data_IF_583242017674
#
_entry.id   IF_583242017674
#
_cell.length_a   1.000
_cell.length_b   1.000
_cell.length_c   1.000
_cell.angle_alpha   90.00
_cell.angle_beta   90.00
_cell.angle_gamma   90.00
#
_symmetry.space_group_name_H-M   'P 1'
#
loop_
_entity.id
_entity.type
_entity.pdbx_description
1 polymer ?
#
# COMPACT_ATOMS: atom_id res chain seq x y z
N UNK A 1 -6.88 -7.33 -18.67
CA UNK A 1 -5.42 -8.31 -18.62
C UNK A 1 -4.92 -6.70 -17.74
N UNK A 2 -4.06 -7.23 -17.01
CA UNK A 2 -2.97 -6.42 -16.34
C UNK A 2 -1.96 -5.68 -17.23
N UNK A 3 -1.56 -4.65 -16.87
CA UNK A 3 -0.60 -3.75 -17.57
C UNK A 3 0.94 -4.62 -17.48
N UNK A 4 1.19 -5.04 -18.63
CA UNK A 4 2.61 -5.67 -18.25
C UNK A 4 3.92 -4.58 -18.26
N UNK A 5 4.90 -5.16 -17.53
CA UNK A 5 6.22 -4.35 -17.08
C UNK A 5 6.56 -3.57 -18.29
N UNK A 6 6.91 -4.50 -19.26
CA UNK A 6 7.44 -4.64 -20.65
C UNK A 6 6.86 -3.35 -21.29
N UNK A 7 5.54 -2.76 -21.18
CA UNK A 7 4.90 -2.25 -21.35
C UNK A 7 5.02 -1.27 -21.15
N UNK A 8 5.35 -0.66 -20.32
CA UNK A 8 5.69 0.27 -19.86
C UNK A 8 7.05 1.18 -19.75
N UNK A 9 7.80 0.23 -19.65
CA UNK A 9 9.24 -0.21 -19.99
C UNK A 9 9.65 0.40 -21.41
N UNK A 10 9.22 0.20 -22.30
CA UNK A 10 9.23 0.09 -23.48
C UNK A 10 8.56 1.39 -24.00
N UNK A 11 7.69 2.25 -23.62
CA UNK A 11 7.57 3.50 -23.49
C UNK A 11 8.38 4.40 -23.14
N UNK A 12 8.54 4.32 -21.52
CA UNK A 12 9.74 5.16 -21.39
C UNK A 12 11.00 5.55 -22.12
N UNK A 13 11.44 3.74 -22.69
CA UNK A 13 12.87 3.60 -23.55
C UNK A 13 12.62 4.51 -24.96
N UNK A 14 11.30 4.22 -25.27
CA UNK A 14 10.61 5.48 -26.82
C UNK A 14 10.82 6.72 -26.57
N UNK A 15 10.03 7.22 -25.10
CA UNK A 15 10.25 8.73 -24.69
C UNK A 15 11.71 8.72 -24.28
N UNK A 16 12.70 8.08 -23.67
CA UNK A 16 14.25 8.73 -23.61
C UNK A 16 14.76 8.65 -24.90
N UNK A 17 14.10 8.10 -25.91
CA UNK A 17 14.95 7.90 -27.30
C UNK A 17 16.01 6.75 -27.62
N UNK A 18 15.97 6.22 -26.27
CA UNK A 18 16.87 4.74 -26.02
C UNK A 18 16.51 3.40 -26.36
N UNK A 19 16.18 3.42 -27.86
CA UNK A 19 15.05 2.17 -28.18
C UNK A 19 16.21 0.72 -28.18
N UNK A 20 17.33 0.99 -28.16
CA UNK A 20 18.35 0.06 -28.04
C UNK A 20 19.30 -0.63 -26.42
N UNK A 21 18.50 0.88 -25.55
CA UNK A 21 18.66 0.36 -24.03
C UNK A 21 20.24 0.48 -23.87
N UNK A 22 21.03 1.33 -24.75
CA UNK A 22 22.47 1.27 -24.43
C UNK A 22 22.85 2.52 -22.95
N UNK A 23 22.22 3.67 -23.24
CA UNK A 23 22.44 4.56 -22.43
C UNK A 23 21.82 4.72 -21.38
N UNK A 24 20.67 3.34 -21.25
CA UNK A 24 19.44 3.41 -20.23
C UNK A 24 19.22 2.15 -19.97
N UNK A 25 20.03 1.42 -19.27
CA UNK A 25 19.99 -0.07 -19.23
C UNK A 25 18.71 -1.00 -18.50
N UNK A 26 18.06 -1.37 -19.58
CA UNK A 26 16.29 -2.33 -18.90
C UNK A 26 16.52 -2.39 -17.73
N UNK A 27 17.31 -3.01 -16.86
CA UNK A 27 17.70 -4.00 -15.22
C UNK A 27 17.33 -2.34 -14.69
N UNK A 28 18.30 -1.41 -15.28
CA UNK A 28 17.91 0.22 -14.69
C UNK A 28 16.66 0.53 -14.56
N UNK A 29 16.29 0.41 -15.60
CA UNK A 29 14.72 0.86 -15.79
C UNK A 29 13.84 0.72 -14.76
N UNK A 30 13.72 -1.09 -14.86
CA UNK A 30 13.02 -1.97 -14.33
C UNK A 30 13.07 -1.55 -12.53
N UNK A 31 14.40 -1.52 -12.25
CA UNK A 31 14.48 -1.12 -10.43
C UNK A 31 13.64 0.09 -10.53
N UNK A 32 14.01 1.51 -11.50
CA UNK A 32 13.06 2.61 -11.00
C UNK A 32 11.70 2.42 -11.17
N UNK A 33 10.97 0.96 -11.81
CA UNK A 33 10.01 0.64 -12.04
C UNK A 33 8.85 0.32 -10.56
N UNK A 34 9.75 -0.37 -10.18
CA UNK A 34 9.85 -1.36 -8.75
C UNK A 34 9.81 -0.13 -7.68
N UNK A 35 10.85 1.10 -7.56
CA UNK A 35 10.56 2.00 -7.04
C UNK A 35 9.60 2.85 -6.93
N UNK A 36 8.84 2.75 -7.73
CA UNK A 36 7.80 3.74 -8.36
C UNK A 36 6.75 3.11 -7.65
N UNK A 37 6.63 1.87 -7.98
CA UNK A 37 5.54 0.76 -7.06
C UNK A 37 5.47 1.23 -5.80
N UNK A 38 6.59 1.19 -5.23
CA UNK A 38 6.89 1.17 -3.40
C UNK A 38 6.83 3.01 -2.94
N UNK A 39 6.76 3.34 -3.77
CA UNK A 39 6.78 5.03 -4.01
C UNK A 39 4.90 5.45 -3.95
N UNK A 40 4.36 4.38 -5.06
CA UNK A 40 2.73 4.82 -5.05
C UNK A 40 2.14 4.63 -3.41
N UNK A 41 2.57 3.51 -3.28
CA UNK A 41 2.41 2.30 -2.02
C UNK A 41 2.41 3.43 -0.56
N UNK A 42 3.46 3.87 -0.45
CA UNK A 42 4.33 5.13 0.16
C UNK A 42 3.06 6.14 0.63
N UNK A 43 2.60 6.92 -0.64
CA UNK A 43 1.70 7.85 -0.84
C UNK A 43 0.34 7.33 -0.81
N UNK A 44 0.00 6.00 -1.08
CA UNK A 44 -1.27 5.59 -0.78
C UNK A 44 -1.32 4.17 -0.96
N UNK A 45 -1.12 4.12 0.31
CA UNK A 45 -1.22 2.68 0.98
C UNK A 45 -2.83 2.00 0.76
N UNK A 46 -3.79 2.47 0.53
CA UNK A 46 -4.96 1.63 -0.05
C UNK A 46 -4.88 1.24 -1.78
N UNK A 47 -3.61 1.71 -2.02
CA UNK A 47 -3.38 0.98 -3.57
C UNK A 47 -3.03 -0.21 -3.54
N UNK A 48 -3.22 -1.02 -2.69
CA UNK A 48 -2.58 -2.24 -2.26
C UNK A 48 -3.38 -3.03 -1.47
N UNK A 49 -4.66 -2.81 -0.91
CA UNK A 49 -5.35 -2.77 0.34
C UNK A 49 -5.82 -4.69 -0.36
N UNK A 50 -5.42 -5.73 0.34
CA UNK A 50 -5.42 -6.66 0.58
C UNK A 50 -6.30 -7.37 1.28
N UNK A 51 -7.29 -8.25 1.79
CA UNK A 51 -7.90 -8.94 2.10
C UNK A 51 -7.53 -10.22 2.38
N UNK A 52 -7.09 -10.82 3.67
CA UNK A 52 -6.36 -12.23 4.08
C UNK A 52 -7.11 -12.56 4.99
N UNK A 53 -7.13 -14.17 5.39
CA UNK A 53 -8.01 -14.16 6.92
C UNK A 53 -6.19 -14.52 7.26
N UNK A 54 -6.13 -14.23 8.68
CA UNK A 54 -4.53 -14.33 9.31
C UNK A 54 -5.19 -15.63 10.88
N UNK A 55 -3.77 -16.26 10.85
CA UNK A 55 -3.95 -17.10 11.94
C UNK A 55 -3.43 -16.30 13.13
N UNK A 56 -3.75 -16.37 14.13
CA UNK A 56 -3.27 -15.56 15.21
C UNK A 56 -1.98 -16.29 16.23
N UNK A 57 -1.14 -15.57 16.76
CA UNK A 57 -0.44 -16.34 17.40
C UNK A 57 -0.83 -16.02 19.10
N UNK A 58 -0.21 -17.23 20.37
CA UNK A 58 -0.98 -17.26 21.22
C UNK A 58 -0.61 -15.81 21.88
N UNK A 59 -1.60 -15.06 22.95
CA UNK A 59 -0.97 -13.94 23.12
C UNK A 59 -2.05 -12.98 22.22
N UNK A 60 -1.75 -11.63 23.03
CA UNK A 60 -2.48 -10.35 22.28
C UNK A 60 -1.79 -9.40 21.31
N UNK A 61 -0.58 -9.49 21.73
CA UNK A 61 0.36 -9.30 20.25
C UNK A 61 0.76 -9.82 19.30
N UNK A 62 0.22 -9.16 17.55
CA UNK A 62 0.33 -9.92 17.03
C UNK A 62 0.58 -9.02 15.70
N UNK A 63 1.11 -9.39 14.56
CA UNK A 63 2.10 -8.71 13.52
C UNK A 63 0.94 -9.07 12.15
N UNK A 64 1.05 -8.38 11.20
CA UNK A 64 -0.18 -8.56 9.75
C UNK A 64 0.95 -9.28 9.04
N UNK A 65 0.70 -9.77 8.01
CA UNK A 65 1.51 -10.74 6.93
C UNK A 65 2.42 -10.14 6.50
N UNK A 66 3.86 -10.74 6.25
CA UNK A 66 5.38 -10.37 6.18
C UNK A 66 4.99 -9.17 4.88
N UNK A 67 4.52 -9.50 3.81
CA UNK A 67 3.66 -8.88 2.36
C UNK A 67 3.49 -7.54 3.35
N UNK A 68 3.18 -7.22 4.24
CA UNK A 68 1.91 -6.04 4.85
C UNK A 68 2.87 -4.72 4.99
N UNK A 69 2.71 -3.39 4.66
CA UNK A 69 3.22 -2.63 4.91
C UNK A 69 2.50 -1.55 6.16
N UNK A 70 0.93 -1.58 6.42
CA UNK A 70 0.28 -1.26 7.07
C UNK A 70 -0.80 -1.56 7.25
N UNK A 71 -1.34 -2.15 9.04
CA UNK A 71 -2.55 -2.41 9.38
C UNK A 71 -3.55 -1.31 8.92
N UNK A 72 -4.98 -1.65 7.79
CA UNK A 72 -5.93 -1.07 7.55
C UNK A 72 -7.05 -1.22 8.36
N UNK A 73 -7.20 -2.61 8.96
CA UNK A 73 -8.62 -2.95 9.90
C UNK A 73 -8.52 -4.73 10.12
N UNK A 74 -9.24 -5.10 11.06
CA UNK A 74 -9.45 -6.22 11.71
C UNK A 74 -11.03 -6.13 11.67
N UNK A 75 -11.40 -6.68 10.63
CA UNK A 75 -13.10 -6.93 10.36
C UNK A 75 -14.10 -7.56 11.39
N UNK A 76 -13.30 -8.81 11.30
CA UNK A 76 -14.27 -9.76 11.90
C UNK A 76 -13.32 -11.25 12.59
N UNK A 77 -13.50 -12.19 13.57
CA UNK A 77 -13.10 -13.38 13.40
C UNK A 77 -13.32 -14.21 12.15
N UNK A 78 -12.81 -14.89 11.61
CA UNK A 78 -12.47 -15.55 10.69
C UNK A 78 -13.07 -16.88 10.45
N UNK A 79 -13.31 -17.68 12.21
CA UNK A 79 -13.86 -18.90 12.47
C UNK A 79 -15.13 -18.59 13.12
N UNK A 80 -15.51 -19.86 13.69
CA UNK A 80 -16.26 -19.57 14.95
C UNK A 80 -17.51 -18.82 14.37
N UNK A 81 -18.12 -17.94 15.60
CA UNK A 81 -19.56 -17.29 15.28
C UNK A 81 -19.11 -15.77 13.96
N UNK A 82 -18.14 -15.98 13.32
CA UNK A 82 -17.40 -14.76 12.91
C UNK A 82 -18.07 -13.16 13.22
N UNK A 83 -17.74 -13.55 14.49
CA UNK A 83 -18.00 -12.29 15.13
C UNK A 83 -17.51 -10.93 14.87
N UNK A 84 -18.05 -9.58 14.30
CA UNK A 84 -17.47 -8.83 13.88
C UNK A 84 -16.21 -8.03 15.17
N UNK A 85 -15.17 -7.31 14.91
CA UNK A 85 -14.22 -6.83 15.48
C UNK A 85 -14.43 -5.56 15.92
N UNK A 86 -14.14 -4.96 17.21
CA UNK A 86 -14.03 -3.51 16.95
C UNK A 86 -12.84 -2.95 17.40
N UNK A 87 -12.74 -1.22 16.66
CA UNK A 87 -11.36 -1.03 17.08
C UNK A 87 -11.60 -0.43 18.93
N UNK A 88 -10.63 -0.80 19.88
CA UNK A 88 -10.41 -0.01 21.12
C UNK A 88 -8.88 1.06 21.33
N UNK A 89 -9.07 1.47 22.12
CA UNK A 89 -7.84 2.41 22.89
C UNK A 89 -7.30 1.55 23.72
N UNK A 90 -5.52 1.27 23.31
CA UNK A 90 -5.10 0.46 24.28
C UNK A 90 -5.54 0.94 25.46
N UNK A 91 -5.51 2.50 25.71
CA UNK A 91 -5.12 2.65 27.39
C UNK A 91 -6.74 2.26 28.07
N UNK A 92 -7.88 2.66 27.43
CA UNK A 92 -9.00 2.20 27.84
C UNK A 92 -8.86 0.74 28.73
N UNK A 93 -8.26 -0.38 27.84
CA UNK A 93 -7.86 -1.36 28.34
C UNK A 93 -6.99 -1.46 29.23
N UNK A 94 -6.03 -0.84 29.63
CA UNK A 94 -4.95 -0.47 30.25
C UNK A 94 -5.04 -0.20 31.79
N UNK A 95 -6.29 0.91 31.69
CA UNK A 95 -6.97 1.19 32.92
C UNK A 95 -7.62 0.50 33.85
N UNK A 96 -8.89 -0.08 32.95
CA UNK A 96 -10.07 -0.74 33.18
C UNK A 96 -9.70 -2.14 33.55
N UNK A 97 -8.67 -2.73 32.82
CA UNK A 97 -8.29 -4.29 33.36
C UNK A 97 -6.54 -4.20 32.78
N UNK A 98 -5.88 -3.69 34.00
CA UNK A 98 -4.07 -3.75 33.52
C UNK A 98 -3.78 -5.23 33.21
N UNK A 99 -3.97 -6.32 33.71
CA UNK A 99 -3.92 -7.65 33.68
C UNK A 99 -3.99 -8.25 32.20
N UNK A 100 -4.43 -7.52 31.64
CA UNK A 100 -5.61 -7.90 30.35
C UNK A 100 -4.67 -8.77 29.46
N UNK A 101 -3.14 -8.14 29.32
CA UNK A 101 -2.41 -9.20 28.66
C UNK A 101 -2.03 -10.67 29.00
N UNK A 102 -2.61 -10.38 30.03
CA UNK A 102 -2.05 -11.96 30.85
C UNK A 102 -3.46 -12.86 30.82
N UNK A 103 -4.20 -12.69 30.49
CA UNK A 103 -5.91 -13.66 30.25
C UNK A 103 -5.02 -14.89 29.81
N UNK A 104 -6.15 -15.66 29.94
CA UNK A 104 -6.24 -17.01 29.07
C UNK A 104 -6.63 -16.72 27.55
N UNK A 105 -5.55 -17.26 26.34
CA UNK A 105 -6.14 -17.24 25.23
C UNK A 105 -7.17 -17.80 24.91
N UNK A 106 -8.50 -16.95 24.06
CA UNK A 106 -9.41 -17.37 23.39
C UNK A 106 -9.61 -17.17 21.88
N UNK A 107 -10.00 -18.11 21.36
CA UNK A 107 -10.66 -18.35 19.61
C UNK A 107 -11.36 -17.06 19.01
N UNK A 108 -12.13 -16.43 19.98
CA UNK A 108 -13.16 -15.08 19.46
C UNK A 108 -12.59 -13.68 19.83
N UNK A 109 -11.68 -12.98 19.15
CA UNK A 109 -11.48 -11.51 19.53
C UNK A 109 -12.77 -10.68 19.44
N UNK A 110 -12.84 -9.77 20.61
CA UNK A 110 -13.66 -8.57 20.04
C UNK A 110 -13.12 -7.64 19.96
N UNK A 111 -11.87 -7.28 19.93
CA UNK A 111 -11.32 -6.07 20.19
C UNK A 111 -10.00 -6.03 19.74
N UNK A 112 -9.69 -5.03 18.38
CA UNK A 112 -8.35 -4.44 18.18
C UNK A 112 -7.85 -3.68 18.56
N UNK A 113 -6.62 -3.29 18.45
CA UNK A 113 -6.34 -1.62 18.92
C UNK A 113 -4.99 -1.60 18.22
N UNK A 114 -4.98 -0.49 17.14
CA UNK A 114 -3.91 -0.50 16.01
C UNK A 114 -3.27 1.37 16.86
N UNK A 115 -1.72 1.49 16.83
CA UNK A 115 -0.76 2.34 16.89
C UNK A 115 -0.45 2.63 15.62
N UNK A 116 -0.51 3.97 15.27
CA UNK A 116 0.02 4.23 13.56
C UNK A 116 1.82 4.34 13.56
N UNK A 117 2.09 4.48 14.65
CA UNK A 117 3.68 4.43 14.92
C UNK A 117 4.53 2.99 15.06
N UNK A 118 3.48 2.05 14.91
CA UNK A 118 4.37 0.30 15.03
C UNK A 118 3.17 -0.40 13.72
N UNK A 119 3.11 0.40 12.45
CA UNK A 119 1.83 -0.01 11.33
C UNK A 119 2.12 -1.89 11.25
N UNK A 120 2.64 -2.82 11.71
CA UNK A 120 2.94 -3.95 11.76
C UNK A 120 2.29 -4.77 12.19
N UNK A 121 1.83 -4.31 13.79
CA UNK A 121 1.69 -4.74 14.91
C UNK A 121 0.40 -3.85 15.26
N UNK A 122 -0.35 -5.28 15.69
CA UNK A 122 -1.60 -4.49 16.15
C UNK A 122 -2.19 -5.81 17.80
N UNK A 123 -3.08 -4.95 18.70
CA UNK A 123 -3.09 -5.64 19.39
C UNK A 123 -4.54 -6.69 19.81
N UNK A 124 -5.22 -7.46 20.12
CA UNK A 124 -6.48 -8.34 19.95
C UNK A 124 -7.00 -8.72 21.65
N UNK A 125 -7.78 -8.31 21.84
CA UNK A 125 -8.50 -8.18 23.15
C UNK A 125 -9.80 -9.38 23.42
N UNK A 126 -10.23 -10.32 24.00
CA UNK A 126 -9.38 -10.92 24.82
C UNK A 126 -7.69 -11.71 23.99
N UNK A 127 -6.62 -11.73 24.39
CA UNK A 127 -5.25 -12.60 23.83
C UNK A 127 -5.70 -13.84 23.12
N UNK A 128 -4.91 -13.73 22.05
CA UNK A 128 -5.83 -14.80 21.22
C UNK A 128 -5.12 -16.24 21.87
N UNK A 129 -5.72 -17.73 21.47
CA UNK A 129 -5.34 -18.97 21.93
C UNK A 129 -4.01 -18.93 20.89
N UNK A 130 -3.47 -20.71 21.65
CA UNK A 130 -2.49 -21.31 20.91
C UNK A 130 -2.80 -21.73 19.89
N UNK A 131 -4.05 -21.92 19.56
CA UNK A 131 -4.46 -22.18 17.94
C UNK A 131 -6.49 -22.10 18.03
N UNK A 132 -6.50 -22.50 16.20
CA UNK A 132 -8.31 -21.75 16.27
C UNK A 132 -8.12 -20.37 16.03
N UNK A 133 -7.44 -19.50 16.56
CA UNK A 133 -7.78 -18.50 16.59
C UNK A 133 -7.32 -17.77 15.60
N UNK A 134 -8.00 -17.06 14.33
CA UNK A 134 -8.37 -16.02 13.07
C UNK A 134 -9.01 -15.43 12.92
N UNK A 135 -8.56 -14.00 12.40
CA UNK A 135 -9.09 -12.65 11.97
C UNK A 135 -9.22 -12.72 10.37
N UNK A 136 -10.11 -12.14 9.92
CA UNK A 136 -10.03 -11.48 8.41
C UNK A 136 -9.25 -9.85 8.39
N UNK A 137 -8.18 -9.49 7.93
CA UNK A 137 -7.63 -8.25 8.20
C UNK A 137 -7.92 -7.61 6.90
N UNK A 138 -8.06 -6.59 6.88
CA UNK A 138 -7.14 -5.67 5.78
C UNK A 138 -6.42 -4.95 5.81
N UNK A 139 -5.46 -4.79 4.86
CA UNK A 139 -3.46 -4.42 5.13
C UNK A 139 -3.29 -3.88 3.49
N UNK A 140 -2.35 -2.72 3.87
CA UNK A 140 -2.19 -2.18 2.61
C UNK A 140 -0.66 -3.26 2.10
N UNK A 141 -0.83 -4.15 1.14
CA UNK A 141 0.33 -4.64 0.99
C UNK A 141 1.49 -3.93 0.05
N UNK A 142 2.76 -5.01 0.06
CA UNK A 142 3.80 -4.30 -0.61
C UNK A 142 3.55 -4.91 -2.07
N UNK A 143 3.71 -3.82 -2.95
CA UNK A 143 3.97 -4.60 -4.17
C UNK A 143 5.45 -5.39 -4.49
N UNK A 144 4.84 -6.45 -5.38
CA UNK A 144 5.59 -7.44 -5.87
C UNK A 144 6.88 -7.03 -6.30
N UNK A 145 8.19 -6.83 -6.89
CA UNK A 145 9.19 -6.60 -7.55
C UNK A 145 9.04 -7.88 -8.92
N UNK A 146 9.12 -6.44 -9.90
CA UNK A 146 9.48 -7.31 -11.05
C UNK A 146 11.06 -7.99 -11.15
N UNK A 147 10.96 -9.01 -11.50
CA UNK A 147 12.73 -9.45 -12.10
C UNK A 147 13.16 -8.52 -12.90
N UNK A 148 14.44 -7.90 -12.48
CA UNK A 148 15.25 -6.88 -12.86
C UNK A 148 15.91 -7.98 -13.92
N UNK A 149 15.81 -7.67 -15.76
CA UNK A 149 16.67 -8.53 -16.41
C UNK A 149 17.82 -8.57 -16.51
N UNK A 150 18.92 -9.66 -17.36
CA UNK A 150 20.43 -9.71 -18.03
C UNK A 150 20.55 -7.72 -18.29
N UNK A 151 21.96 -7.83 -18.01
CA UNK A 151 22.35 -6.60 -18.72
C UNK A 151 22.66 -6.62 -20.15
N UNK A 152 22.72 -5.38 -21.03
CA UNK A 152 22.81 -5.41 -22.08
C UNK A 152 21.21 -5.97 -22.94
N UNK A 153 20.39 -5.99 -22.38
CA UNK A 153 19.19 -6.61 -23.35
C UNK A 153 18.21 -5.25 -23.37
N UNK A 154 17.40 -5.79 -24.01
CA UNK A 154 16.14 -4.52 -24.17
C UNK A 154 14.69 -4.88 -23.77
N UNK A 155 13.72 -4.04 -23.88
CA UNK A 155 12.63 -3.74 -23.00
C UNK A 155 11.81 -5.18 -23.16
N UNK A 156 12.16 -5.78 -24.23
CA UNK A 156 11.87 -7.41 -24.92
C UNK A 156 11.76 -8.53 -23.89
N UNK A 157 13.04 -8.13 -22.69
CA UNK A 157 13.28 -9.42 -22.03
C UNK A 157 12.80 -8.87 -20.54
N UNK A 158 11.84 -7.88 -20.71
CA UNK A 158 11.20 -7.34 -19.46
C UNK A 158 9.78 -8.84 -19.06
N UNK A 159 9.62 -9.01 -18.37
CA UNK A 159 8.79 -9.77 -18.10
C UNK A 159 7.74 -9.98 -16.93
N UNK A 160 6.47 -10.36 -16.45
CA UNK A 160 5.71 -10.15 -15.90
C UNK A 160 5.01 -8.82 -15.99
N UNK A 161 3.83 -8.56 -14.90
CA UNK A 161 3.11 -7.62 -14.69
C UNK A 161 3.29 -6.50 -13.39
N UNK A 162 2.94 -5.51 -13.16
CA UNK A 162 2.85 -4.25 -12.33
C UNK A 162 1.97 -5.05 -11.37
N UNK A 163 2.36 -4.97 -9.86
CA UNK A 163 1.59 -5.26 -8.87
C UNK A 163 0.47 -4.31 -8.66
N UNK A 164 0.77 -2.83 -8.91
CA UNK A 164 0.17 -1.67 -8.30
C UNK A 164 -1.09 -1.57 -9.33
N UNK A 165 -2.75 -1.39 -8.90
CA UNK A 165 -3.33 -1.45 -9.79
C UNK A 165 -3.25 -0.46 -11.48
N UNK A 166 -3.55 -0.97 -12.73
CA UNK A 166 -3.42 -0.39 -14.08
C UNK A 166 -3.61 1.01 -13.77
N UNK A 167 -4.69 1.76 -13.44
CA UNK A 167 -4.67 3.19 -13.13
C UNK A 167 -2.91 3.79 -13.11
N UNK A 168 -2.39 3.38 -12.23
CA UNK A 168 -0.83 3.95 -11.99
C UNK A 168 -0.71 3.72 -13.16
N UNK A 169 -0.48 3.14 -14.48
CA UNK A 169 0.83 2.46 -15.24
C UNK A 169 1.23 4.04 -15.63
N UNK A 170 0.42 4.83 -16.27
CA UNK A 170 1.07 6.28 -16.55
C UNK A 170 2.12 7.12 -15.17
N UNK A 171 1.25 6.90 -14.39
CA UNK A 171 2.28 7.58 -13.11
C UNK A 171 3.52 7.09 -12.99
N UNK A 172 3.62 5.55 -13.06
CA UNK A 172 4.71 4.69 -13.34
C UNK A 172 5.69 5.44 -14.63
N UNK A 173 5.28 5.44 -15.15
CA UNK A 173 5.89 6.07 -16.45
C UNK A 173 6.63 7.06 -15.99
N UNK A 174 6.05 8.41 -15.66
CA UNK A 174 6.72 9.35 -15.05
C UNK A 174 7.53 9.52 -13.84
N UNK A 175 7.65 8.44 -13.00
CA UNK A 175 7.97 8.21 -11.88
C UNK A 175 9.58 7.63 -12.36
N UNK A 176 9.70 6.83 -13.11
CA UNK A 176 11.30 6.24 -14.21
C UNK A 176 11.54 7.22 -15.41
N UNK A 177 11.11 8.24 -15.77
CA UNK A 177 11.69 9.39 -16.44
C UNK A 177 12.36 10.56 -15.27
N UNK A 178 11.23 10.60 -14.26
CA UNK A 178 12.11 11.63 -13.31
C UNK A 178 13.42 10.75 -13.29
N UNK A 179 13.43 9.70 -12.45
CA UNK A 179 14.72 9.22 -12.31
C UNK A 179 15.77 9.17 -12.99
N UNK A 180 15.40 9.23 -14.64
CA UNK A 180 16.29 8.76 -15.33
C UNK A 180 17.15 10.49 -15.20
N UNK A 181 15.95 11.22 -15.56
CA UNK A 181 16.28 12.72 -16.02
C UNK A 181 17.26 13.50 -14.41
N UNK A 182 16.68 12.94 -13.57
CA UNK A 182 17.50 13.12 -12.62
C UNK A 182 19.01 12.87 -12.34
N UNK A 183 19.20 11.72 -12.57
CA UNK A 183 20.35 11.02 -12.83
C UNK A 183 21.48 11.77 -14.01
N UNK A 184 20.76 12.65 -14.90
CA UNK A 184 21.58 13.22 -16.13
C UNK A 184 21.11 14.60 -15.82
N UNK A 185 20.99 15.51 -14.69
CA UNK A 185 20.24 16.28 -14.75
C UNK A 185 21.53 17.36 -15.61
N UNK A 186 22.37 16.96 -15.21
CA UNK A 186 23.91 18.28 -15.81
C UNK A 186 23.57 18.90 -17.20
N UNK A 187 22.88 17.48 -17.93
CA UNK A 187 22.39 17.95 -19.11
C UNK A 187 21.21 18.93 -19.19
N UNK A 188 21.25 19.81 -20.31
CA UNK A 188 20.40 21.38 -20.14
C UNK A 188 19.02 21.15 -20.43
N UNK A 189 18.80 21.40 -19.43
CA UNK A 189 17.51 20.95 -19.75
C UNK A 189 16.47 19.65 -18.99
N UNK A 190 17.00 19.00 -18.71
CA UNK A 190 17.08 17.63 -18.04
C UNK A 190 16.57 17.88 -16.39
N UNK A 191 16.77 18.57 -15.82
CA UNK A 191 17.02 18.93 -14.14
C UNK A 191 15.28 19.71 -14.11
N UNK A 192 14.94 20.22 -15.38
CA UNK A 192 13.59 20.35 -15.44
C UNK A 192 12.72 19.78 -16.12
N UNK A 193 13.01 18.98 -16.87
CA UNK A 193 12.16 17.86 -17.28
C UNK A 193 11.80 16.88 -16.07
N UNK A 194 12.90 16.59 -14.96
CA UNK A 194 12.78 15.79 -13.89
C UNK A 194 11.63 16.14 -13.05
N UNK A 195 11.56 17.47 -12.69
CA UNK A 195 10.82 18.27 -11.93
C UNK A 195 9.74 18.05 -12.32
N UNK A 196 9.20 18.31 -13.83
CA UNK A 196 7.92 18.16 -14.66
C UNK A 196 7.60 16.91 -14.60
N UNK A 197 8.32 15.61 -14.77
CA UNK A 197 7.78 14.42 -14.64
C UNK A 197 6.82 14.44 -12.88
N UNK A 198 7.85 14.48 -12.06
CA UNK A 198 7.85 14.44 -10.23
C UNK A 198 6.49 15.02 -10.00
N UNK A 199 6.35 16.05 -10.60
CA UNK A 199 5.41 16.92 -10.44
C UNK A 199 3.88 16.34 -11.23
N UNK A 200 3.77 15.76 -11.77
CA UNK A 200 2.32 14.63 -12.82
C UNK A 200 2.60 13.45 -12.19
N UNK A 201 3.88 12.85 -11.63
CA UNK A 201 3.39 11.59 -10.87
C UNK A 201 2.88 12.28 -9.30
N UNK A 202 3.12 12.86 -9.02
CA UNK A 202 2.44 13.61 -7.62
C UNK A 202 1.20 14.06 -7.79
N UNK A 203 0.47 14.65 -8.54
CA UNK A 203 -0.72 15.00 -8.96
C UNK A 203 -1.19 13.68 -9.34
N UNK A 204 -0.87 12.94 -10.29
CA UNK A 204 -1.55 11.85 -10.47
C UNK A 204 -2.14 11.40 -9.29
N UNK A 205 -1.61 11.22 -8.41
CA UNK A 205 -1.99 10.41 -7.26
C UNK A 205 -2.58 10.74 -6.68
N UNK A 206 -2.63 12.69 -6.77
CA UNK A 206 -3.65 13.17 -5.34
C UNK A 206 -4.92 13.45 -6.45
N UNK A 207 -5.02 13.56 -7.71
CA UNK A 207 -6.05 13.37 -8.30
C UNK A 207 -7.06 12.62 -8.28
N UNK A 208 -6.37 11.18 -8.40
CA UNK A 208 -7.39 9.85 -8.13
C UNK A 208 -7.55 9.81 -6.56
N UNK A 209 -6.80 10.30 -5.38
CA UNK A 209 -7.34 10.23 -4.31
C UNK A 209 -8.86 11.20 -4.11
N UNK A 210 -9.03 12.10 -5.09
CA UNK A 210 -9.70 13.61 -4.68
C UNK A 210 -11.02 12.82 -5.67
N UNK A 211 -10.73 12.18 -6.37
CA UNK A 211 -11.75 11.20 -7.65
C UNK A 211 -12.61 10.45 -6.71
N UNK A 212 -11.38 9.58 -5.70
CA UNK A 212 -12.27 8.40 -4.96
C UNK A 212 -13.11 8.36 -4.02
N UNK A 213 -12.27 9.80 -3.37
CA UNK A 213 -13.44 10.46 -2.31
C UNK A 213 -14.52 10.89 -2.69
N UNK A 214 -14.70 11.55 -3.53
CA UNK A 214 -15.66 12.56 -4.05
C UNK A 214 -17.26 11.34 -4.69
N UNK A 215 -16.75 10.03 -5.25
CA UNK A 215 -17.74 8.79 -4.91
C UNK A 215 -18.15 8.19 -4.22
N UNK A 216 -17.30 8.17 -3.28
CA UNK A 216 -17.58 7.14 -1.74
C UNK A 216 -18.76 7.31 -1.10
N UNK A 217 -19.20 5.51 -1.28
CA UNK A 217 -20.76 5.55 -0.58
C UNK A 217 -20.58 6.40 0.97
N UNK A 218 -22.08 7.81 1.40
CA UNK A 218 -21.73 7.96 2.12
C UNK A 218 -22.78 7.48 3.17
N UNK A 219 -22.77 6.52 4.20
CA UNK A 219 -23.49 5.61 5.07
C UNK A 219 -23.89 7.14 6.41
N UNK A 220 -24.95 7.45 6.77
CA UNK A 220 -25.62 8.50 7.76
C UNK A 220 -25.33 7.41 8.71
N UNK A 221 -24.83 8.17 10.19
CA UNK A 221 -25.03 7.09 11.06
C UNK A 221 -24.12 6.16 11.49
N UNK A 222 -22.93 5.49 10.72
CA UNK A 222 -21.88 4.87 11.41
C UNK A 222 -22.00 5.17 12.62
N UNK A 223 -21.72 4.11 13.52
CA UNK A 223 -21.17 4.24 14.46
C UNK A 223 -19.68 4.12 14.81
N UNK A 224 -18.48 3.65 13.83
CA UNK A 224 -17.06 3.05 13.49
C UNK A 224 -17.33 3.93 12.36
N UNK A 225 -17.65 5.05 11.95
CA UNK A 225 -16.77 6.39 11.11
C UNK A 225 -16.76 7.35 11.62
N UNK A 226 -15.20 7.71 12.01
CA UNK A 226 -14.94 8.74 12.19
C UNK A 226 -15.45 10.18 11.65
N UNK A 227 -16.52 10.77 12.61
CA UNK A 227 -17.03 11.95 11.66
C UNK A 227 -16.21 12.71 10.71
N UNK A 228 -15.58 12.44 9.65
CA UNK A 228 -15.37 13.50 8.51
C UNK A 228 -16.78 14.05 7.78
N UNK A 229 -17.20 14.70 8.66
CA UNK A 229 -17.94 15.83 7.54
C UNK A 229 -18.06 16.96 8.82
N UNK A 230 -16.98 18.02 8.14
CA UNK A 230 -17.18 19.10 9.05
C UNK A 230 -15.97 19.97 8.12
N UNK A 231 -15.70 19.91 7.14
CA UNK A 231 -14.16 20.76 6.21
C UNK A 231 -15.16 21.01 5.09
N UNK A 232 -16.00 20.84 4.48
CA UNK A 232 -16.19 20.84 2.91
C UNK A 232 -17.83 22.17 2.82
N UNK A 233 -18.58 22.79 3.86
CA UNK A 233 -19.38 23.09 3.79
C UNK A 233 -19.70 24.91 4.52
N UNK A 234 -18.16 25.55 4.17
CA UNK A 234 -18.02 26.74 4.81
C UNK A 234 -17.36 27.52 3.79
N UNK A 235 -17.69 27.65 2.27
CA UNK A 235 -17.07 28.31 1.24
C UNK A 235 -18.38 28.79 0.65
N UNK A 236 -19.59 29.88 1.15
CA UNK A 236 -20.09 29.96 0.59
C UNK A 236 -20.57 31.45 1.24
#
# INVERSE_FOLDING_TARGET
MAITAQSIIRRVAETLQDTTSIRWPINELVRYLNDGQREIVLHRPDSMVTNAAQALVAGSKQSIPSNGAKLIEVVRNSGGAKRAIRVCEREILDAQAPGWHGLSGVTEVLHFMYDPRDPKVFYVYPPAAASGASVDLVYAALPTDVTEPADGVTYSSVTGNISVPDIYGNALQDFILYRAYTKDSEYAGNAQRAVNHYTAFANALGVELRGTLAVAPVTRGNPNAARTAALATSAG
#
